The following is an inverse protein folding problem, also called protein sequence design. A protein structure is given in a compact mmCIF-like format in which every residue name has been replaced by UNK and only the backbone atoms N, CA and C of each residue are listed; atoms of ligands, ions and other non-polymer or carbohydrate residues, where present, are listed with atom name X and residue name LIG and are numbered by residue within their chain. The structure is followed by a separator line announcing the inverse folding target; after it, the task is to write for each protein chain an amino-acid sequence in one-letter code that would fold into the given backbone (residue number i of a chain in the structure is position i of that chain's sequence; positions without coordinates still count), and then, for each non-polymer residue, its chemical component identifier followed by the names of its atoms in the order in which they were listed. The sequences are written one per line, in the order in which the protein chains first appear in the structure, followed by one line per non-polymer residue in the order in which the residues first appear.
data_IF_820045181265
#
_entry.id   IF_820045181265
#
_cell.length_a   1.000
_cell.length_b   1.000
_cell.length_c   1.000
_cell.angle_alpha   90.00
_cell.angle_beta   90.00
_cell.angle_gamma   90.00
#
_symmetry.space_group_name_H-M   'P 1'
#
loop_
_entity.id
_entity.type
_entity.pdbx_description
1 polymer ?
#
# COMPACT_ATOMS: atom_id res chain seq x y z
N UNK A 1 26.70 10.78 15.38
CA UNK A 1 25.86 12.13 14.97
C UNK A 1 24.72 10.99 14.47
N UNK A 2 23.45 11.75 14.57
CA UNK A 2 22.75 10.82 13.87
C UNK A 2 22.18 11.32 12.36
N UNK A 3 22.25 10.42 11.01
CA UNK A 3 22.08 10.84 10.41
C UNK A 3 20.79 11.37 9.58
N UNK A 4 20.69 12.70 9.44
CA UNK A 4 19.29 13.60 8.96
C UNK A 4 19.58 13.10 8.07
N UNK A 5 17.85 11.77 8.07
CA UNK A 5 17.30 11.19 7.29
C UNK A 5 16.11 11.76 6.01
N UNK A 6 16.54 12.76 6.06
CA UNK A 6 15.58 14.06 5.02
C UNK A 6 15.21 13.52 4.01
N UNK A 7 14.39 13.02 2.95
CA UNK A 7 14.13 13.04 2.01
C UNK A 7 14.05 14.17 1.15
N UNK A 8 15.03 13.72 0.30
CA UNK A 8 15.52 14.76 -0.46
C UNK A 8 14.67 15.15 -1.81
N UNK A 9 13.92 14.71 -2.28
CA UNK A 9 13.35 14.60 -3.39
C UNK A 9 11.78 13.58 -3.67
N UNK A 10 10.57 14.03 -4.13
CA UNK A 10 9.41 12.75 -3.70
C UNK A 10 9.63 11.99 -5.30
N UNK A 11 10.37 12.35 -6.16
CA UNK A 11 11.17 11.20 -7.29
C UNK A 11 12.26 10.05 -6.46
N UNK A 12 12.59 10.64 -5.67
CA UNK A 12 13.49 9.52 -4.48
C UNK A 12 12.20 8.24 -4.14
N UNK A 13 11.34 8.77 -3.39
CA UNK A 13 10.40 7.88 -2.71
C UNK A 13 9.75 7.32 -3.74
N UNK A 14 9.27 7.91 -5.03
CA UNK A 14 9.00 6.83 -5.99
C UNK A 14 9.44 6.12 -6.47
N UNK A 15 10.33 6.05 -6.53
CA UNK A 15 11.87 5.37 -7.18
C UNK A 15 12.05 4.02 -5.81
N UNK A 16 12.34 4.77 -4.74
CA UNK A 16 12.44 4.02 -4.00
C UNK A 16 11.30 2.51 -3.57
N UNK A 17 9.76 3.60 -3.86
CA UNK A 17 8.65 2.30 -3.94
C UNK A 17 8.61 1.55 -5.06
N UNK A 18 9.11 1.87 -5.95
CA UNK A 18 9.18 0.73 -7.17
C UNK A 18 10.32 -0.34 -6.85
N UNK A 19 11.12 -0.03 -6.51
CA UNK A 19 11.90 -1.06 -5.93
C UNK A 19 11.31 -1.75 -4.70
N UNK A 20 11.23 -1.47 -3.65
CA UNK A 20 11.15 -1.71 -2.25
C UNK A 20 9.48 -2.09 -1.93
N UNK A 21 8.36 -1.27 -2.51
CA UNK A 21 7.20 -0.68 -2.01
C UNK A 21 6.38 -1.77 -2.57
N UNK A 22 5.16 -2.06 -2.32
CA UNK A 22 3.85 -3.29 -2.20
C UNK A 22 2.62 -2.57 -1.86
N UNK A 23 1.19 -2.67 -3.24
CA UNK A 23 0.34 -2.67 -2.97
C UNK A 23 0.07 -3.89 -2.78
N UNK A 24 -0.82 -3.86 -1.83
CA UNK A 24 -1.60 -5.17 -0.64
C UNK A 24 -3.05 -5.25 -0.37
N UNK A 25 -3.63 -6.29 -1.15
CA UNK A 25 -5.01 -6.41 -0.78
C UNK A 25 -4.88 -7.75 0.13
N UNK A 26 -5.57 -7.52 1.25
CA UNK A 26 -6.01 -8.25 2.35
C UNK A 26 -7.33 -8.86 2.22
N UNK A 27 -7.75 -10.07 2.02
CA UNK A 27 -8.86 -10.46 2.23
C UNK A 27 -9.25 -11.84 3.39
N UNK A 28 -9.63 -11.43 4.55
CA UNK A 28 -9.80 -12.35 5.31
C UNK A 28 -11.28 -12.60 5.51
N UNK A 29 -11.75 -13.61 6.71
CA UNK A 29 -12.78 -14.11 7.04
C UNK A 29 -12.86 -13.10 8.17
N UNK A 30 -14.34 -12.94 8.12
CA UNK A 30 -14.70 -11.90 9.40
C UNK A 30 -16.51 -12.30 9.69
N UNK A 31 -16.57 -12.76 10.95
CA UNK A 31 -18.19 -12.83 11.33
C UNK A 31 -18.80 -11.21 11.68
N UNK A 32 -18.05 -10.86 11.68
CA UNK A 32 -18.46 -8.93 11.83
C UNK A 32 -19.24 -8.66 10.79
N UNK A 33 -18.85 -8.81 9.63
CA UNK A 33 -19.08 -8.52 8.39
C UNK A 33 -20.25 -9.31 7.58
N UNK A 34 -21.89 -8.74 6.92
CA UNK A 34 -22.78 -9.27 6.41
C UNK A 34 -22.14 -10.11 4.99
N UNK A 35 -21.14 -9.93 4.82
CA UNK A 35 -20.72 -11.44 3.68
C UNK A 35 -19.76 -12.22 3.85
N UNK A 36 -19.75 -12.35 4.97
CA UNK A 36 -18.40 -13.27 5.78
C UNK A 36 -17.23 -12.80 5.49
N UNK A 37 -16.81 -11.62 5.34
CA UNK A 37 -15.29 -11.35 4.96
C UNK A 37 -15.06 -9.20 4.96
N UNK A 38 -13.69 -9.39 5.36
CA UNK A 38 -13.31 -8.28 5.87
C UNK A 38 -12.35 -8.00 4.85
N UNK A 39 -12.30 -6.41 3.85
CA UNK A 39 -11.21 -6.03 2.49
C UNK A 39 -10.13 -5.32 3.46
N UNK A 40 -9.16 -5.44 3.28
CA UNK A 40 -7.58 -4.69 3.70
C UNK A 40 -7.21 -3.96 2.83
N UNK A 41 -6.82 -2.44 2.46
CA UNK A 41 -5.72 -2.12 1.55
C UNK A 41 -4.63 -1.32 2.02
N UNK A 42 -3.79 -1.99 1.61
CA UNK A 42 -2.44 -1.34 2.25
C UNK A 42 -0.90 -1.07 1.32
N UNK A 43 -0.65 0.08 1.60
CA UNK A 43 0.51 0.23 1.05
C UNK A 43 2.11 0.11 1.92
N UNK A 44 3.38 -0.61 1.46
CA UNK A 44 3.98 -0.67 2.53
C UNK A 44 5.42 -0.63 1.74
N UNK A 45 6.45 -0.16 2.70
CA UNK A 45 7.85 -0.10 2.32
C UNK A 45 8.53 -1.32 3.17
N UNK A 46 9.27 -2.14 2.89
CA UNK A 46 9.96 -3.03 3.84
C UNK A 46 11.81 -2.45 3.01
N UNK A 47 12.62 -2.67 4.46
CA UNK A 47 13.84 -2.83 4.44
C UNK A 47 14.30 -3.19 5.54
N UNK A 48 15.59 -3.40 5.01
CA UNK A 48 16.91 -4.25 6.81
C UNK A 48 16.47 -3.20 7.61
N UNK A 49 16.86 -3.43 8.76
CA UNK A 49 17.03 -3.08 10.26
C UNK A 49 18.17 -1.90 10.15
N UNK A 50 18.73 -1.79 9.41
CA UNK A 50 19.93 -1.10 9.22
C UNK A 50 19.36 0.73 9.18
N UNK A 51 18.40 0.52 7.98
CA UNK A 51 17.44 1.95 7.68
C UNK A 51 16.19 2.21 8.28
N UNK A 52 16.05 1.80 9.70
CA UNK A 52 15.16 1.90 10.98
C UNK A 52 14.89 3.60 10.87
N UNK A 53 15.34 4.73 10.71
CA UNK A 53 15.51 5.85 10.99
C UNK A 53 15.03 6.50 9.86
N UNK A 54 15.28 5.66 8.43
CA UNK A 54 14.74 6.37 6.81
C UNK A 54 13.40 5.80 7.04
N UNK A 55 13.17 4.42 7.63
CA UNK A 55 11.53 3.50 7.63
C UNK A 55 11.08 4.75 8.27
N UNK A 56 11.22 5.23 9.62
CA UNK A 56 10.85 6.45 10.64
C UNK A 56 10.37 7.64 9.60
N UNK A 57 11.40 7.95 9.00
CA UNK A 57 10.90 9.57 8.02
C UNK A 57 10.09 9.64 7.09
N UNK A 58 9.49 8.26 6.94
CA UNK A 58 8.46 8.07 6.03
C UNK A 58 6.93 8.31 6.66
N UNK A 59 7.00 8.00 7.61
CA UNK A 59 5.82 8.17 8.85
C UNK A 59 5.71 10.12 8.92
N UNK A 60 6.20 11.22 9.12
CA UNK A 60 6.24 12.29 8.87
C UNK A 60 6.47 12.65 7.72
N UNK A 61 7.05 12.28 6.57
CA UNK A 61 6.96 12.43 5.28
C UNK A 61 5.51 12.41 4.19
N UNK A 62 4.85 11.26 4.60
CA UNK A 62 3.81 11.07 4.31
C UNK A 62 2.86 11.60 5.26
N UNK A 63 3.28 12.19 6.62
CA UNK A 63 2.00 12.72 7.62
C UNK A 63 1.07 11.19 8.27
N UNK A 64 1.71 10.13 7.62
CA UNK A 64 0.30 9.09 7.97
C UNK A 64 1.24 7.39 7.84
N UNK A 65 0.68 6.62 7.99
CA UNK A 65 1.34 5.12 8.41
C UNK A 65 1.60 4.89 9.84
N UNK A 66 2.58 3.66 9.79
CA UNK A 66 3.50 3.54 11.02
C UNK A 66 4.32 2.69 10.48
N UNK A 67 5.20 1.82 11.59
CA UNK A 67 6.75 1.54 11.31
C UNK A 67 6.35 0.67 12.61
N UNK A 68 6.95 -0.68 12.20
CA UNK A 68 6.96 -1.65 13.08
C UNK A 68 8.26 -2.88 12.21
N UNK A 69 9.01 -3.35 13.43
CA UNK A 69 9.70 -4.51 13.23
C UNK A 69 9.34 -5.51 12.89
N UNK A 70 9.71 -6.21 11.99
CA UNK A 70 9.58 -7.80 11.32
C UNK A 70 10.64 -8.65 11.40
N UNK A 71 11.32 -9.53 12.24
CA UNK A 71 12.53 -10.31 11.99
C UNK A 71 13.65 -8.92 11.75
N UNK A 72 14.58 -9.33 11.13
CA UNK A 72 15.43 -8.38 10.56
C UNK A 72 15.27 -7.23 9.34
N UNK A 73 14.03 -6.84 9.51
CA UNK A 73 13.23 -5.67 8.54
C UNK A 73 12.36 -5.09 9.49
N UNK A 74 12.08 -3.81 9.11
CA UNK A 74 11.19 -2.78 9.44
C UNK A 74 10.52 -2.52 7.93
N UNK A 75 8.88 -2.64 8.27
CA UNK A 75 7.61 -1.96 7.83
C UNK A 75 7.28 -1.15 7.97
N UNK A 76 6.84 0.34 7.01
CA UNK A 76 6.25 1.10 6.98
C UNK A 76 5.02 0.89 6.20
N UNK A 77 4.28 1.11 7.06
CA UNK A 77 2.54 0.06 6.66
C UNK A 77 1.47 1.83 6.84
N UNK A 78 1.07 1.85 5.51
CA UNK A 78 -0.32 2.60 5.34
C UNK A 78 -1.39 1.71 5.15
N UNK A 79 -2.44 1.84 5.88
CA UNK A 79 -3.79 1.02 6.26
C UNK A 79 -4.66 1.71 6.29
N UNK A 80 -5.11 2.81 6.74
CA UNK A 80 -6.12 3.54 6.67
C UNK A 80 -6.34 4.23 5.53
N UNK A 81 -7.34 3.60 5.62
CA UNK A 81 -8.44 3.64 3.87
C UNK A 81 -8.68 5.24 3.68
N UNK A 82 -8.68 5.93 4.42
CA UNK A 82 -8.68 7.89 3.90
C UNK A 82 -7.45 8.35 3.54
N UNK A 83 -6.46 7.64 3.98
CA UNK A 83 -5.24 8.02 3.94
C UNK A 83 -4.49 7.52 2.91
N UNK A 84 -4.96 6.11 2.51
CA UNK A 84 -4.76 5.54 0.86
C UNK A 84 -5.25 6.78 0.13
N UNK A 85 -6.63 6.91 -0.21
CA UNK A 85 -7.02 7.67 -0.85
C UNK A 85 -6.37 9.10 -0.83
N UNK A 86 -6.36 9.89 -0.26
CA UNK A 86 -6.05 11.54 -0.07
C UNK A 86 -4.21 11.88 0.07
N UNK A 87 -3.39 10.77 0.28
CA UNK A 87 -2.14 10.86 0.44
C UNK A 87 -1.28 9.88 -0.83
N UNK A 88 -1.69 8.72 0.02
CA UNK A 88 -0.54 7.82 -1.30
C UNK A 88 -0.67 7.44 -2.82
N UNK A 89 -2.28 7.48 -2.59
CA UNK A 89 -2.91 8.00 -4.20
C UNK A 89 -2.20 9.35 -4.86
N UNK A 90 -2.69 9.80 -4.45
CA UNK A 90 -2.58 11.37 -4.91
C UNK A 90 -0.67 11.35 -4.82
N UNK A 91 -0.23 10.70 -4.24
CA UNK A 91 1.18 11.27 -4.56
C UNK A 91 1.76 10.06 -5.39
N UNK A 92 1.58 8.84 -6.00
CA UNK A 92 1.31 8.03 -7.14
C UNK A 92 1.01 8.48 -8.16
N UNK A 93 0.54 9.12 -8.21
CA UNK A 93 -0.25 9.91 -9.62
C UNK A 93 0.23 10.85 -9.76
N UNK A 94 1.38 11.93 -8.95
CA UNK A 94 1.93 13.00 -9.59
C UNK A 94 3.65 12.26 -9.66
N UNK A 95 3.73 11.66 -8.92
CA UNK A 95 5.01 10.96 -8.99
C UNK A 95 4.83 9.39 -9.48
N UNK A 96 4.68 8.84 -10.61
CA UNK A 96 4.50 7.21 -10.96
C UNK A 96 5.30 6.34 -10.68
N UNK A 97 4.64 5.31 -10.15
CA UNK A 97 5.67 3.97 -9.85
C UNK A 97 5.92 3.20 -10.92
N UNK A 98 6.90 2.95 -11.53
CA UNK A 98 7.74 2.71 -12.79
C UNK A 98 7.67 0.98 -13.20
N UNK A 99 7.52 0.63 -13.46
CA UNK A 99 7.72 -0.78 -14.35
C UNK A 99 6.83 -1.45 -14.16
N UNK A 100 6.77 -2.93 -14.41
CA UNK A 100 5.60 -3.74 -13.82
C UNK A 100 4.58 -3.83 -12.60
N UNK A 101 5.46 -3.28 -11.15
CA UNK A 101 4.77 -2.80 -10.35
C UNK A 101 3.68 -1.36 -10.50
N UNK A 102 3.60 -1.17 -11.59
CA UNK A 102 2.84 0.35 -12.02
C UNK A 102 1.39 -0.08 -12.13
N UNK A 103 1.18 -1.72 -12.61
CA UNK A 103 0.05 -2.49 -12.69
C UNK A 103 -0.43 -2.84 -11.79
N UNK A 104 0.24 -3.55 -10.62
CA UNK A 104 -0.04 -3.40 -9.31
C UNK A 104 -0.70 -2.48 -8.55
N UNK A 105 -0.01 -1.19 -8.85
CA UNK A 105 -0.78 -0.02 -8.58
C UNK A 105 -1.95 0.50 -8.64
N UNK A 106 -2.18 0.33 -10.44
CA UNK A 106 -3.72 0.70 -11.64
C UNK A 106 -4.54 -0.28 -10.62
N UNK A 107 -4.39 -1.97 -10.31
CA UNK A 107 -4.86 -2.39 -10.21
C UNK A 107 -5.70 -2.63 -8.71
N UNK A 108 -4.80 -1.76 -7.66
CA UNK A 108 -4.81 -1.66 -6.15
C UNK A 108 -5.75 -0.53 -6.74
N UNK A 109 -5.41 0.96 -7.44
CA UNK A 109 -6.29 1.96 -7.49
C UNK A 109 -7.84 1.52 -7.93
N UNK A 110 -8.11 0.60 -8.59
CA UNK A 110 -9.28 0.15 -8.79
C UNK A 110 -10.03 -0.32 -7.39
N UNK A 111 -9.75 -1.36 -7.11
CA UNK A 111 -10.16 -1.92 -5.72
C UNK A 111 -10.23 -0.52 -4.65
N UNK A 112 -9.91 0.20 -4.42
CA UNK A 112 -9.77 1.94 -4.09
C UNK A 112 -11.24 2.64 -4.38
N UNK A 113 -11.85 2.55 -5.61
CA UNK A 113 -12.01 3.01 -6.03
C UNK A 113 -13.99 1.99 -5.44
N UNK A 114 -13.79 0.94 -6.23
CA UNK A 114 -14.84 -0.56 -5.69
C UNK A 114 -14.93 0.29 -4.30
N UNK A 115 -14.06 0.13 -3.31
CA UNK A 115 -14.33 0.36 -1.96
C UNK A 115 -14.99 1.81 -1.57
N UNK A 116 -14.81 2.96 -2.25
CA UNK A 116 -15.22 4.13 -1.88
C UNK A 116 -16.97 3.96 -2.67
N UNK A 117 -17.12 3.39 -3.75
CA UNK A 117 -18.32 3.06 -4.18
C UNK A 117 -19.31 2.19 -3.41
N UNK A 118 -18.65 1.80 -2.30
CA UNK A 118 -19.46 0.63 -1.06
C UNK A 118 -19.46 -0.71 -2.02
N UNK A 119 -19.21 -1.12 -3.56
CA UNK A 119 -19.32 -1.58 -4.10
C UNK A 119 -18.72 -3.91 -3.60
N UNK A 120 -17.80 -3.34 -2.56
CA UNK A 120 -17.07 -4.39 -1.81
C UNK A 120 -18.26 -4.94 -0.71
N UNK A 121 -19.35 -4.62 -0.45
CA UNK A 121 -20.18 -4.86 0.08
C UNK A 121 -21.25 -6.18 -0.23
N UNK A 122 -21.16 -6.28 -1.46
CA UNK A 122 -21.73 -7.04 -2.38
C UNK A 122 -21.01 -8.12 -1.96
N UNK A 123 -21.73 -9.18 -2.99
CA UNK A 123 -21.01 -10.70 -3.26
C UNK A 123 -20.12 -10.27 -4.80
N UNK A 124 -21.31 -9.85 -5.56
CA UNK A 124 -20.34 -9.90 -6.86
C UNK A 124 -19.16 -9.14 -6.56
N UNK A 125 -18.82 -7.87 -6.03
CA UNK A 125 -18.33 -6.81 -5.92
C UNK A 125 -16.90 -7.75 -5.42
N UNK A 126 -17.40 -8.49 -3.64
CA UNK A 126 -16.00 -9.14 -3.30
C UNK A 126 -15.27 -10.21 -4.38
N UNK A 127 -16.51 -10.57 -5.43
CA UNK A 127 -16.04 -11.48 -6.50
C UNK A 127 -14.49 -10.73 -7.38
N UNK A 128 -15.25 -9.79 -7.65
CA UNK A 128 -14.34 -9.11 -8.75
C UNK A 128 -13.09 -8.71 -7.85
N UNK A 129 -13.28 -8.11 -6.52
CA UNK A 129 -11.49 -7.44 -6.00
C UNK A 129 -11.12 -8.81 -5.66
N UNK A 130 -11.91 -10.03 -6.02
CA UNK A 130 -10.99 -11.46 -5.62
C UNK A 130 -10.33 -11.66 -6.89
N UNK A 131 -10.94 -11.85 -8.14
CA UNK A 131 -10.11 -11.36 -9.63
C UNK A 131 -9.05 -10.48 -9.42
N UNK A 132 -9.52 -9.47 -9.49
CA UNK A 132 -8.47 -8.30 -9.40
C UNK A 132 -6.68 -8.84 -8.73
N UNK A 133 -7.10 -9.00 -7.31
CA UNK A 133 -6.32 -9.79 -6.67
C UNK A 133 -5.24 -11.11 -7.14
N UNK A 134 -5.71 -11.91 -7.50
CA UNK A 134 -5.50 -12.91 -8.49
C UNK A 134 -4.31 -12.43 -9.20
N UNK A 135 -4.65 -11.70 -9.75
CA UNK A 135 -3.95 -10.83 -11.05
C UNK A 135 -3.00 -9.87 -10.42
N UNK A 136 -2.82 -10.17 -9.38
CA UNK A 136 -1.47 -8.41 -8.83
C UNK A 136 0.09 -9.21 -8.61
N UNK A 137 0.55 -8.39 -8.21
CA UNK A 137 1.65 -8.89 -7.88
C UNK A 137 2.42 -10.25 -8.11
N UNK A 138 2.88 -11.37 -7.42
CA UNK A 138 3.09 -12.71 -7.62
C UNK A 138 2.25 -13.24 -8.63
N UNK A 139 1.08 -13.16 -8.73
CA UNK A 139 -0.12 -13.65 -9.52
C UNK A 139 0.01 -12.86 -11.04
N UNK A 140 0.53 -11.67 -10.83
CA UNK A 140 0.68 -11.06 -12.59
C UNK A 140 1.90 -12.46 -13.52
N UNK A 141 1.10 -12.54 -14.50
CA UNK A 141 1.99 -13.36 -15.30
C UNK A 141 2.80 -11.85 -16.45
#
# INVERSE_FOLDING_TARGET
MGIDNKIPDPQWVAGFSTGEGCFFIKITKSSHSKQGVNIQLKFQLTQHYRDESLMRSLISYFNSGNVFKNQDTYIYDVSKFSDLNSKIITFFKEYPILGSKYQDFSDWVQVIELMNNKVHLTKEGIDIIWKIKEGMNRGRK
#
